data_IF_379354573019
#
_entry.id   IF_379354573019
#
_cell.length_a   1.000
_cell.length_b   1.000
_cell.length_c   1.000
_cell.angle_alpha   90.00
_cell.angle_beta   90.00
_cell.angle_gamma   90.00
#
_symmetry.space_group_name_H-M   'P 1'
#
loop_
_entity.id
_entity.type
_entity.pdbx_description
1 polymer ?
#
# COMPACT_ATOMS: atom_id res chain seq x y z
N UNK A 1 -10.05 12.96 2.31
CA UNK A 1 -10.13 14.15 3.80
C UNK A 1 -9.14 15.02 3.18
N UNK A 2 -7.72 15.28 2.68
CA UNK A 2 -6.95 16.16 2.09
C UNK A 2 -7.37 17.49 1.40
N UNK A 3 -8.21 16.99 0.22
CA UNK A 3 -8.90 17.20 -0.63
C UNK A 3 -9.72 18.64 -0.35
N UNK A 4 -10.46 18.30 0.40
CA UNK A 4 -11.96 18.99 1.05
C UNK A 4 -11.45 19.93 2.26
N UNK A 5 -10.25 19.66 2.75
CA UNK A 5 -9.71 20.72 3.60
C UNK A 5 -8.96 21.82 2.45
N UNK A 6 -7.77 21.36 1.55
CA UNK A 6 -7.24 22.44 0.79
C UNK A 6 -8.60 23.40 0.01
N UNK A 7 -10.02 22.67 -0.31
CA UNK A 7 -10.76 23.60 -1.17
C UNK A 7 -11.44 24.46 0.21
N UNK A 8 -11.72 23.95 1.31
CA UNK A 8 -11.98 25.53 2.43
C UNK A 8 -10.88 26.22 2.62
N UNK A 9 -10.06 25.57 2.66
CA UNK A 9 -8.86 26.60 3.00
C UNK A 9 -9.03 28.41 1.60
N UNK A 10 -9.33 27.79 0.51
CA UNK A 10 -8.63 28.66 -0.54
C UNK A 10 -10.02 29.32 -0.68
N UNK A 11 -11.42 29.03 0.02
CA UNK A 11 -12.60 29.50 0.22
C UNK A 11 -12.98 30.47 1.20
N UNK A 12 -11.64 30.55 2.24
CA UNK A 12 -11.60 31.31 3.23
C UNK A 12 -10.75 32.75 2.93
N UNK A 13 -9.88 32.13 2.07
CA UNK A 13 -9.00 33.36 1.59
C UNK A 13 -9.66 34.36 0.52
N UNK A 14 -10.20 33.48 -0.32
CA UNK A 14 -10.83 34.50 -1.34
C UNK A 14 -12.18 35.53 -1.06
N UNK A 15 -12.70 34.57 0.13
CA UNK A 15 -13.70 35.30 1.10
C UNK A 15 -13.09 36.81 1.79
N UNK A 16 -11.95 36.56 2.52
CA UNK A 16 -10.88 37.75 3.25
C UNK A 16 -10.37 38.40 2.03
N UNK A 17 -9.72 38.09 1.08
CA UNK A 17 -9.42 39.11 -0.35
C UNK A 17 -11.04 40.06 -0.57
N UNK A 18 -11.58 39.17 -0.72
CA UNK A 18 -12.73 39.94 -1.12
C UNK A 18 -13.33 40.82 -0.50
N UNK A 19 -13.43 41.05 0.62
CA UNK A 19 -13.68 41.63 2.58
C UNK A 19 -12.80 42.86 2.17
N UNK A 20 -11.79 42.60 1.94
CA UNK A 20 -10.61 43.29 1.79
C UNK A 20 -10.60 44.32 1.05
N UNK A 21 -10.87 44.20 -0.31
CA UNK A 21 -11.41 44.97 -1.42
C UNK A 21 -12.25 45.91 -1.33
N UNK A 22 -13.32 45.45 -0.94
CA UNK A 22 -14.72 46.46 -0.47
C UNK A 22 -14.68 47.21 0.77
N UNK A 23 -13.26 47.09 1.76
CA UNK A 23 -13.15 47.77 3.02
C UNK A 23 -12.02 48.99 2.34
N UNK A 24 -11.73 49.66 0.65
CA UNK A 24 -11.07 50.20 0.76
C UNK A 24 -11.69 51.54 0.05
N UNK A 25 -12.97 51.10 0.20
CA UNK A 25 -14.08 52.37 -0.08
C UNK A 25 -15.51 53.19 0.93
N UNK A 26 -14.65 52.58 2.50
CA UNK A 26 -15.34 52.65 3.53
C UNK A 26 -14.73 54.08 4.36
N UNK A 27 -15.62 54.76 4.70
CA UNK A 27 -14.89 55.84 5.45
C UNK A 27 -14.44 55.72 6.72
N UNK A 28 -13.97 56.48 7.43
CA UNK A 28 -12.69 56.26 8.75
C UNK A 28 -13.30 55.90 9.15
N UNK A 29 -14.81 56.01 10.03
CA UNK A 29 -15.64 55.50 11.34
C UNK A 29 -16.06 54.36 10.89
N UNK A 30 -16.60 54.30 9.67
CA UNK A 30 -16.42 52.42 9.57
C UNK A 30 -15.51 51.43 9.49
N UNK A 31 -14.31 51.80 8.65
CA UNK A 31 -12.81 50.92 9.03
C UNK A 31 -12.49 51.09 10.03
N UNK A 32 -12.62 52.11 11.27
CA UNK A 32 -12.87 51.81 12.55
C UNK A 32 -13.18 50.23 13.37
N UNK A 33 -14.24 50.63 13.20
CA UNK A 33 -15.27 49.38 13.70
C UNK A 33 -14.81 47.68 13.15
N UNK A 34 -14.67 48.09 11.74
CA UNK A 34 -14.25 46.61 11.43
C UNK A 34 -12.75 45.91 11.70
N UNK A 35 -11.59 46.82 11.67
CA UNK A 35 -10.48 46.80 12.00
C UNK A 35 -10.45 45.94 13.82
N UNK A 36 -11.50 46.72 14.23
CA UNK A 36 -11.87 46.48 15.66
C UNK A 36 -12.23 45.26 15.46
N UNK A 37 -13.44 44.57 15.17
CA UNK A 37 -13.72 43.39 14.88
C UNK A 37 -13.08 42.47 14.35
N UNK A 38 -12.11 42.71 13.37
CA UNK A 38 -11.01 41.64 12.59
C UNK A 38 -10.08 41.67 14.01
N UNK A 39 -9.47 42.66 14.39
CA UNK A 39 -8.63 42.91 15.55
C UNK A 39 -9.11 41.08 17.25
N UNK A 40 -10.70 41.87 17.17
CA UNK A 40 -11.10 40.85 17.66
C UNK A 40 -11.16 38.95 17.53
N UNK A 41 -11.75 38.97 16.52
CA UNK A 41 -11.72 37.71 15.76
C UNK A 41 -10.30 36.89 15.61
N UNK A 42 -9.15 37.86 15.48
CA UNK A 42 -8.23 37.08 14.96
C UNK A 42 -7.70 36.61 17.04
N UNK A 43 -7.84 37.52 17.80
CA UNK A 43 -7.50 36.97 19.06
C UNK A 43 -8.34 35.63 19.76
N UNK A 44 -9.30 35.62 18.98
CA UNK A 44 -10.10 34.08 19.29
C UNK A 44 -9.69 33.11 18.53
N UNK A 45 -9.26 33.39 17.11
CA UNK A 45 -8.99 32.09 16.22
C UNK A 45 -7.70 31.86 16.45
N UNK A 46 -6.64 32.16 16.68
CA UNK A 46 -5.37 31.85 17.22
C UNK A 46 -4.84 31.02 18.15
N UNK A 47 -5.39 30.71 19.23
CA UNK A 47 -5.51 30.61 20.26
C UNK A 47 -6.04 28.83 20.15
N UNK A 48 -7.28 28.62 19.42
CA UNK A 48 -8.07 27.46 18.91
C UNK A 48 -7.16 27.31 17.89
N UNK A 49 -6.40 27.89 16.90
CA UNK A 49 -6.10 27.20 16.16
C UNK A 49 -4.88 26.27 16.35
N UNK A 50 -3.60 27.02 17.32
CA UNK A 50 -2.67 26.70 18.20
C UNK A 50 -3.00 25.37 18.87
N UNK A 51 -4.38 25.62 19.74
CA UNK A 51 -4.82 23.77 20.60
C UNK A 51 -5.25 22.85 19.31
N UNK A 52 -5.83 23.37 18.22
CA UNK A 52 -6.15 22.10 17.65
C UNK A 52 -4.39 21.35 17.31
N UNK A 53 -3.73 22.55 16.34
CA UNK A 53 -2.51 22.08 15.99
C UNK A 53 -2.08 21.09 17.01
N UNK A 54 -1.93 21.28 18.30
CA UNK A 54 -1.12 20.62 19.73
C UNK A 54 -1.78 19.13 19.92
N UNK A 55 -2.90 19.61 20.36
CA UNK A 55 -3.94 18.51 20.59
C UNK A 55 -3.37 17.17 19.61
N UNK A 56 -3.47 17.72 17.75
CA UNK A 56 -3.61 17.14 16.91
C UNK A 56 -2.47 16.46 16.79
N UNK A 57 -1.43 16.95 17.49
CA UNK A 57 0.52 16.66 17.36
C UNK A 57 0.25 15.57 18.22
N UNK A 58 -0.38 15.67 19.86
CA UNK A 58 -0.19 14.49 19.94
C UNK A 58 -1.28 13.50 20.21
N UNK A 59 -2.43 13.34 19.73
CA UNK A 59 -2.78 12.38 19.01
C UNK A 59 -2.25 11.97 18.05
N UNK A 60 -1.71 12.24 17.18
CA UNK A 60 -0.93 12.30 15.72
C UNK A 60 0.44 11.21 16.76
N UNK A 61 1.27 11.56 17.32
CA UNK A 61 2.72 11.49 18.10
C UNK A 61 1.75 9.93 18.72
N UNK A 62 0.80 9.63 19.67
CA UNK A 62 0.56 8.27 20.12
C UNK A 62 -0.05 6.98 18.77
N UNK A 63 -0.55 8.09 18.01
CA UNK A 63 -0.62 6.75 16.69
C UNK A 63 0.23 6.50 16.34
N UNK A 64 1.14 7.04 15.88
CA UNK A 64 2.68 7.05 15.33
C UNK A 64 2.95 6.00 15.35
N UNK A 65 3.43 5.63 17.07
CA UNK A 65 3.97 5.20 17.94
C UNK A 65 3.78 3.86 17.43
N UNK A 66 2.25 3.63 18.33
CA UNK A 66 1.62 1.95 18.05
C UNK A 66 1.51 1.49 17.02
N UNK A 67 1.73 2.44 15.76
CA UNK A 67 1.68 1.53 14.41
C UNK A 67 2.94 1.17 14.12
N UNK A 68 3.95 1.88 14.62
CA UNK A 68 5.13 1.68 14.81
C UNK A 68 5.53 -0.13 15.61
N UNK A 69 5.00 -0.25 16.67
CA UNK A 69 5.05 -1.34 17.03
C UNK A 69 4.48 -2.60 17.03
N UNK A 70 3.30 -2.29 15.95
CA UNK A 70 2.01 -3.32 15.67
C UNK A 70 2.94 -3.41 14.18
N UNK A 71 3.37 -2.75 13.22
CA UNK A 71 4.17 -2.99 12.19
C UNK A 71 5.73 -3.67 12.79
N UNK A 72 6.59 -3.39 13.55
CA UNK A 72 7.40 -3.92 13.86
C UNK A 72 7.26 -5.64 14.10
N UNK A 73 6.04 -5.78 15.02
CA UNK A 73 5.64 -7.37 14.94
C UNK A 73 5.12 -7.96 13.64
N UNK A 74 4.35 -7.86 13.32
CA UNK A 74 4.03 -8.06 11.44
C UNK A 74 5.51 -8.56 10.82
N UNK A 75 6.44 -7.33 10.83
CA UNK A 75 7.59 -7.46 9.85
C UNK A 75 8.38 -8.68 10.77
N UNK A 76 8.21 -8.42 12.21
CA UNK A 76 9.42 -9.50 12.76
C UNK A 76 8.60 -10.66 12.50
N UNK A 77 7.63 -11.18 12.36
CA UNK A 77 6.85 -12.58 11.84
C UNK A 77 6.93 -12.73 10.21
N UNK A 78 7.25 -12.30 9.61
CA UNK A 78 7.70 -11.91 8.12
C UNK A 78 8.85 -12.42 7.77
N UNK A 79 9.98 -11.89 8.79
CA UNK A 79 11.17 -12.23 8.22
C UNK A 79 11.49 -13.34 9.63
N UNK A 80 12.30 -14.39 8.60
CA UNK A 80 12.91 -15.71 8.99
C UNK A 80 11.43 -16.74 9.22
N UNK A 81 10.60 -17.17 8.22
CA UNK A 81 10.18 -18.70 8.22
C UNK A 81 11.25 -18.83 6.81
N UNK A 82 12.54 -19.43 6.91
CA UNK A 82 13.52 -19.77 6.65
C UNK A 82 12.67 -20.88 5.69
N UNK A 83 11.42 -21.37 4.27
CA UNK A 83 11.10 -22.19 4.05
C UNK A 83 12.11 -23.16 3.84
N UNK A 84 11.88 -24.34 4.26
CA UNK A 84 12.72 -25.74 4.64
C UNK A 84 12.76 -25.89 2.81
N UNK A 85 13.45 -27.01 2.08
CA UNK A 85 13.51 -27.45 1.24
C UNK A 85 12.35 -28.51 1.12
N UNK A 86 12.14 -28.51 1.50
CA UNK A 86 10.87 -29.56 2.04
C UNK A 86 9.26 -28.35 1.46
N UNK A 87 8.98 -27.44 2.20
CA UNK A 87 7.91 -26.67 1.66
C UNK A 87 8.55 -26.13 0.33
N UNK A 88 10.07 -26.00 -0.03
CA UNK A 88 10.04 -25.36 -1.40
C UNK A 88 9.95 -26.15 -2.30
N UNK A 89 9.83 -27.73 -2.19
CA UNK A 89 9.69 -28.88 -3.03
C UNK A 89 8.27 -28.97 -3.22
N UNK A 90 7.32 -28.81 -1.57
CA UNK A 90 5.91 -28.75 -1.74
C UNK A 90 5.30 -28.29 -3.05
N UNK A 91 5.87 -26.31 -2.74
CA UNK A 91 5.40 -25.37 -3.87
C UNK A 91 5.63 -26.07 -5.16
N UNK A 92 6.79 -26.74 -5.60
CA UNK A 92 6.77 -27.28 -6.53
C UNK A 92 5.69 -27.41 -7.33
N UNK A 93 5.56 -28.78 -6.48
CA UNK A 93 4.61 -29.73 -6.67
C UNK A 93 2.93 -29.02 -6.93
N UNK A 94 2.58 -27.82 -5.92
CA UNK A 94 1.40 -27.39 -6.27
C UNK A 94 1.37 -26.25 -7.31
N UNK A 95 2.64 -25.81 -8.37
CA UNK A 95 2.84 -25.16 -9.43
C UNK A 95 2.73 -26.22 -10.58
N UNK A 96 3.16 -27.08 -10.54
CA UNK A 96 2.83 -28.31 -11.70
C UNK A 96 1.30 -28.91 -11.60
N UNK A 97 0.78 -29.27 -10.55
CA UNK A 97 -0.81 -29.41 -10.52
C UNK A 97 -1.86 -28.28 -11.00
N UNK A 98 -1.16 -26.94 -10.83
CA UNK A 98 -2.13 -25.84 -11.32
C UNK A 98 -1.95 -25.75 -12.89
N UNK A 99 -0.79 -25.95 -13.32
CA UNK A 99 -0.42 -26.45 -14.78
C UNK A 99 -1.58 -27.20 -15.51
N UNK A 100 -1.34 -28.56 -14.70
CA UNK A 100 -2.02 -29.77 -15.37
C UNK A 100 -3.77 -29.15 -15.53
N UNK A 101 -4.24 -28.35 -13.90
CA UNK A 101 -5.77 -28.01 -13.83
C UNK A 101 -5.91 -26.94 -14.99
N UNK A 102 -5.51 -26.07 -15.35
CA UNK A 102 -5.39 -24.65 -15.91
C UNK A 102 -5.32 -25.20 -17.32
N UNK A 103 -4.54 -26.10 -17.79
CA UNK A 103 -4.06 -26.82 -19.06
C UNK A 103 -3.00 -26.01 -19.64
N UNK A 104 -2.08 -25.29 -18.56
CA UNK A 104 -0.81 -24.85 -19.31
C UNK A 104 0.25 -25.07 -19.38
N UNK A 105 -0.08 -26.16 -19.24
CA UNK A 105 1.35 -27.56 -19.31
C UNK A 105 2.44 -27.01 -20.19
N UNK A 106 3.53 -26.67 -19.95
CA UNK A 106 5.13 -27.05 -20.65
C UNK A 106 4.83 -27.71 -22.04
N UNK A 107 4.71 -27.45 -23.12
CA UNK A 107 4.47 -28.43 -24.42
C UNK A 107 5.86 -29.26 -24.24
N UNK A 108 7.06 -29.33 -24.23
CA UNK A 108 7.84 -30.03 -24.08
C UNK A 108 7.94 -31.18 -23.08
N UNK A 109 7.88 -30.70 -22.16
CA UNK A 109 7.33 -31.60 -20.91
C UNK A 109 6.40 -32.54 -20.85
N UNK A 110 5.66 -31.59 -21.46
CA UNK A 110 4.26 -32.84 -21.92
C UNK A 110 3.86 -33.45 -23.05
N UNK A 111 4.60 -33.55 -23.81
CA UNK A 111 5.25 -34.02 -24.98
C UNK A 111 6.21 -35.38 -24.89
N UNK A 112 6.54 -34.79 -23.98
CA UNK A 112 7.55 -36.54 -23.16
C UNK A 112 6.51 -36.93 -22.31
N UNK A 113 6.15 -36.67 -21.29
CA UNK A 113 5.26 -37.19 -20.66
C UNK A 113 4.49 -38.13 -21.31
N UNK A 114 3.54 -37.90 -22.16
CA UNK A 114 2.68 -37.98 -22.75
C UNK A 114 3.29 -39.64 -24.01
N UNK A 115 4.29 -39.07 -24.52
CA UNK A 115 5.21 -39.99 -25.31
C UNK A 115 5.58 -41.43 -24.32
N UNK A 116 5.75 -41.30 -23.00
CA UNK A 116 6.00 -42.25 -22.52
C UNK A 116 5.22 -43.04 -21.63
N UNK A 117 4.26 -42.20 -21.52
CA UNK A 117 2.74 -42.98 -21.07
C UNK A 117 2.18 -43.66 -22.38
N UNK A 118 2.92 -43.69 -23.66
CA UNK A 118 1.96 -44.42 -24.67
C UNK A 118 0.49 -43.72 -24.97
N UNK A 119 0.53 -42.90 -24.40
CA UNK A 119 -0.51 -41.18 -24.63
C UNK A 119 -1.79 -41.83 -23.67
N UNK A 120 -1.52 -42.67 -22.27
CA UNK A 120 -2.49 -42.81 -21.22
C UNK A 120 -2.23 -41.20 -20.31
N UNK A 121 -3.51 -40.75 -20.28
CA UNK A 121 -3.33 -39.33 -19.72
C UNK A 121 -3.30 -39.41 -18.30
N UNK A 122 -3.79 -40.38 -17.45
CA UNK A 122 -3.26 -40.86 -16.16
C UNK A 122 -1.91 -40.70 -15.98
N UNK A 123 -1.65 -41.53 -16.67
CA UNK A 123 0.38 -41.63 -16.55
C UNK A 123 1.04 -40.74 -16.66
N UNK A 124 0.86 -39.94 -17.89
CA UNK A 124 1.12 -38.92 -18.89
C UNK A 124 1.44 -37.72 -17.62
N UNK A 125 0.17 -37.29 -16.60
CA UNK A 125 -0.20 -36.19 -16.07
C UNK A 125 0.92 -37.01 -14.90
N UNK A 126 0.84 -37.89 -14.15
CA UNK A 126 2.09 -38.24 -13.17
C UNK A 126 3.28 -38.27 -13.75
N UNK A 127 3.37 -38.48 -14.84
CA UNK A 127 4.95 -38.12 -15.16
C UNK A 127 5.04 -36.73 -15.73
N UNK A 128 3.74 -35.71 -16.12
CA UNK A 128 4.44 -34.27 -15.90
C UNK A 128 4.96 -33.82 -14.46
N UNK A 129 4.12 -34.18 -13.84
CA UNK A 129 4.27 -33.89 -12.34
C UNK A 129 5.77 -33.90 -12.12
N UNK A 130 5.98 -35.27 -11.94
CA UNK A 130 7.62 -35.14 -11.87
C UNK A 130 8.91 -34.47 -12.81
N UNK A 131 8.72 -34.68 -14.09
CA UNK A 131 9.42 -33.98 -14.71
C UNK A 131 9.18 -32.31 -14.57
N UNK A 132 8.59 -31.96 -14.20
CA UNK A 132 7.86 -30.37 -14.29
C UNK A 132 8.47 -29.90 -12.89
N UNK A 133 8.33 -30.68 -11.50
CA UNK A 133 9.20 -30.57 -10.35
C UNK A 133 10.62 -30.49 -10.59
N UNK A 134 11.12 -31.68 -11.22
CA UNK A 134 12.95 -31.93 -11.40
C UNK A 134 13.18 -30.71 -12.52
N UNK A 135 12.65 -30.31 -12.88
CA UNK A 135 12.96 -29.09 -13.53
C UNK A 135 13.13 -27.77 -12.63
N UNK A 136 11.99 -27.72 -11.95
CA UNK A 136 11.59 -26.39 -11.50
C UNK A 136 12.84 -26.35 -10.00
N UNK A 137 13.07 -27.81 -9.52
CA UNK A 137 14.36 -27.65 -9.25
C UNK A 137 15.64 -27.33 -9.20
N UNK A 138 15.67 -27.79 -10.20
CA UNK A 138 17.44 -27.53 -11.33
C UNK A 138 16.84 -25.52 -11.82
N UNK A 139 15.99 -25.20 -12.13
CA UNK A 139 16.14 -23.91 -12.10
C UNK A 139 16.11 -22.70 -10.84
N UNK A 140 15.60 -23.30 -9.59
CA UNK A 140 15.96 -22.53 -8.36
C UNK A 140 17.33 -23.15 -7.96
N UNK A 141 17.84 -24.37 -8.09
CA UNK A 141 19.65 -24.35 -7.64
C UNK A 141 19.98 -23.77 -8.81
N UNK A 142 20.00 -23.35 -10.00
CA UNK A 142 20.70 -22.70 -11.09
C UNK A 142 20.66 -21.37 -10.81
N UNK A 143 19.78 -20.68 -10.17
CA UNK A 143 19.55 -18.88 -9.55
C UNK A 143 19.80 -18.59 -8.73
N UNK A 144 19.91 -19.87 -7.57
CA UNK A 144 20.70 -19.79 -6.16
C UNK A 144 22.03 -19.81 -6.37
N UNK A 145 23.19 -20.17 -7.52
CA UNK A 145 24.59 -19.98 -8.14
C UNK A 145 24.91 -19.03 -8.41
N UNK A 146 24.25 -18.20 -9.34
CA UNK A 146 24.75 -17.17 -9.66
C UNK A 146 24.63 -15.38 -8.91
N UNK A 147 24.07 -15.55 -7.52
CA UNK A 147 24.05 -14.50 -6.92
C UNK A 147 25.16 -14.55 -5.84
#
# INVERSE_FOLDING_TARGET
TIQLFTSRIIEIIIIGFLFHFRANDMNLEEKGYIIGYVSLALALIIPIFIYVIFVGGLIYGTYSEKNKEMVEDIIGKEEQKELSEEDIEISFYDIAMKEIDENKKVNGIWGKSFSEANGDINISKALYLKYRVEYLHREHQSLSIVV
#
